data_IF_529941190957
#
_entry.id   IF_529941190957
#
_cell.length_a   1.000
_cell.length_b   1.000
_cell.length_c   1.000
_cell.angle_alpha   90.00
_cell.angle_beta   90.00
_cell.angle_gamma   90.00
#
_symmetry.space_group_name_H-M   'P 1'
#
loop_
_entity.id
_entity.type
_entity.pdbx_description
1 polymer ?
#
# COMPACT_ATOMS: atom_id res chain seq x y z
N UNK A 1 97.12 78.42 -113.14
CA UNK A 1 97.09 76.88 -113.30
C UNK A 1 97.95 76.30 -112.89
N UNK A 2 98.16 76.05 -111.16
CA UNK A 2 97.25 74.68 -110.97
C UNK A 2 96.14 74.98 -109.42
N UNK A 3 95.33 73.97 -109.42
CA UNK A 3 95.61 72.84 -108.36
C UNK A 3 94.80 72.43 -108.03
N UNK A 4 94.40 70.81 -108.65
CA UNK A 4 93.26 69.67 -108.08
C UNK A 4 94.25 68.69 -107.89
N UNK A 5 95.07 68.67 -107.13
CA UNK A 5 95.82 67.14 -105.97
C UNK A 5 95.80 67.05 -104.86
N UNK A 6 94.84 68.15 -104.16
CA UNK A 6 94.59 67.95 -102.82
C UNK A 6 93.39 67.21 -102.06
N UNK A 7 92.94 66.36 -102.65
CA UNK A 7 91.22 66.16 -102.49
C UNK A 7 91.87 64.52 -101.84
N UNK A 8 92.94 63.87 -102.03
CA UNK A 8 93.03 62.39 -101.24
C UNK A 8 93.34 62.13 -100.10
N UNK A 9 94.02 63.44 -99.23
CA UNK A 9 94.47 63.35 -97.71
C UNK A 9 93.27 63.76 -96.57
N UNK A 10 92.47 64.23 -97.29
CA UNK A 10 91.03 65.39 -96.24
C UNK A 10 90.55 63.30 -95.96
N UNK A 11 89.80 62.82 -96.84
CA UNK A 11 89.16 61.58 -96.56
C UNK A 11 89.77 60.42 -95.76
N UNK A 12 91.24 60.06 -95.84
CA UNK A 12 92.00 59.28 -94.44
C UNK A 12 92.18 59.83 -92.89
N UNK A 13 92.39 61.41 -92.80
CA UNK A 13 92.22 61.94 -91.83
C UNK A 13 90.92 61.88 -90.83
N UNK A 14 89.75 61.57 -91.64
CA UNK A 14 88.62 61.80 -91.05
C UNK A 14 88.13 60.00 -90.26
N UNK A 15 88.89 59.20 -91.70
CA UNK A 15 88.14 57.81 -90.99
C UNK A 15 88.98 57.55 -89.67
N UNK A 16 90.59 57.90 -89.83
CA UNK A 16 91.12 57.49 -88.34
C UNK A 16 90.73 58.18 -87.08
N UNK A 17 90.25 59.39 -86.71
CA UNK A 17 89.27 60.56 -85.87
C UNK A 17 88.81 59.73 -85.56
N UNK A 18 87.35 58.68 -86.00
CA UNK A 18 86.40 58.05 -85.84
C UNK A 18 86.79 56.48 -84.65
N UNK A 19 87.94 56.35 -85.13
CA UNK A 19 88.33 55.01 -84.42
C UNK A 19 89.06 55.12 -83.32
N UNK A 20 89.56 56.25 -83.16
CA UNK A 20 90.23 56.79 -81.71
C UNK A 20 89.23 57.16 -80.69
N UNK A 21 88.18 58.56 -80.94
CA UNK A 21 86.90 58.27 -80.52
C UNK A 21 85.98 57.49 -79.52
N UNK A 22 86.22 56.09 -80.13
CA UNK A 22 85.36 54.77 -80.23
C UNK A 22 86.14 54.38 -78.83
N UNK A 23 87.46 54.32 -79.16
CA UNK A 23 88.24 53.51 -78.33
C UNK A 23 88.45 53.74 -76.74
N UNK A 24 88.60 55.47 -76.79
CA UNK A 24 88.66 56.19 -75.95
C UNK A 24 86.98 56.12 -74.91
N UNK A 25 85.85 55.90 -75.58
CA UNK A 25 84.39 55.99 -74.71
C UNK A 25 84.41 55.00 -74.03
N UNK A 26 84.80 53.36 -74.84
CA UNK A 26 84.15 52.51 -74.34
C UNK A 26 85.88 51.75 -73.29
N UNK A 27 86.58 52.97 -72.93
CA UNK A 27 87.63 52.74 -71.69
C UNK A 27 86.98 53.24 -70.31
N UNK A 28 86.31 54.62 -70.53
CA UNK A 28 85.90 55.39 -69.68
C UNK A 28 84.24 54.83 -69.15
N UNK A 29 83.69 53.91 -69.94
CA UNK A 29 82.50 53.46 -68.97
C UNK A 29 83.03 52.17 -68.48
N UNK A 30 84.11 51.34 -68.68
CA UNK A 30 84.53 50.45 -68.10
C UNK A 30 85.43 50.74 -66.65
N UNK A 31 85.92 51.93 -66.80
CA UNK A 31 86.22 52.38 -64.79
C UNK A 31 85.10 52.93 -64.14
N UNK A 32 84.22 52.84 -65.18
CA UNK A 32 82.75 54.00 -64.01
C UNK A 32 82.02 52.56 -63.46
N UNK A 33 81.68 51.40 -64.60
CA UNK A 33 81.38 50.55 -63.92
C UNK A 33 81.93 49.72 -62.89
N UNK A 34 83.48 50.05 -62.89
CA UNK A 34 84.41 49.21 -61.34
C UNK A 34 83.85 49.71 -60.59
N UNK A 35 84.15 50.85 -60.60
CA UNK A 35 83.64 51.63 -59.04
C UNK A 35 82.60 51.55 -58.68
N UNK A 36 81.16 51.68 -59.38
CA UNK A 36 80.22 51.41 -58.74
C UNK A 36 79.72 49.35 -57.75
N UNK A 37 80.29 48.67 -58.82
CA UNK A 37 80.10 47.12 -58.64
C UNK A 37 81.13 47.50 -56.81
N UNK A 38 82.43 48.33 -56.58
CA UNK A 38 82.73 48.11 -55.27
C UNK A 38 82.14 48.63 -54.04
N UNK A 39 81.12 49.60 -53.95
CA UNK A 39 80.84 50.58 -52.66
C UNK A 39 79.14 49.49 -52.81
N UNK A 40 78.81 49.06 -53.57
CA UNK A 40 77.80 48.11 -52.95
C UNK A 40 78.04 47.08 -51.93
N UNK A 41 79.16 46.68 -52.66
CA UNK A 41 79.79 45.02 -51.16
C UNK A 41 80.21 45.49 -50.25
N UNK A 42 81.09 47.18 -49.83
CA UNK A 42 80.73 47.57 -48.73
C UNK A 42 79.35 47.94 -48.00
N UNK A 43 78.70 48.48 -48.57
CA UNK A 43 76.92 48.15 -47.88
C UNK A 43 76.23 46.87 -47.08
N UNK A 44 76.40 45.95 -48.40
CA UNK A 44 75.83 44.33 -48.05
C UNK A 44 76.54 44.31 -46.79
N UNK A 45 77.99 44.01 -46.46
CA UNK A 45 78.73 44.01 -45.81
C UNK A 45 78.63 44.28 -44.05
N UNK A 46 78.55 45.72 -44.76
CA UNK A 46 78.12 46.54 -43.13
C UNK A 46 76.73 46.08 -42.61
N UNK A 47 76.07 46.04 -43.15
CA UNK A 47 74.43 45.75 -43.06
C UNK A 47 74.12 44.03 -42.25
N UNK A 48 75.19 43.28 -42.91
CA UNK A 48 75.45 41.88 -42.24
C UNK A 48 76.03 41.88 -41.34
N UNK A 49 77.02 42.57 -40.82
CA UNK A 49 77.66 42.92 -40.14
C UNK A 49 76.63 43.21 -38.63
N UNK A 50 75.96 44.08 -38.61
CA UNK A 50 74.98 44.87 -37.90
C UNK A 50 73.71 44.22 -37.39
N UNK A 51 73.14 43.22 -38.52
CA UNK A 51 72.28 41.98 -38.30
C UNK A 51 72.86 41.10 -37.86
N UNK A 52 74.05 40.73 -37.64
CA UNK A 52 74.77 39.40 -36.84
C UNK A 52 75.41 40.29 -35.43
N UNK A 53 75.52 41.33 -35.13
CA UNK A 53 75.73 41.74 -33.91
C UNK A 53 74.51 42.35 -33.08
N UNK A 54 73.54 42.47 -34.06
CA UNK A 54 71.76 42.70 -32.95
C UNK A 54 71.28 41.46 -32.49
N UNK A 55 72.08 40.73 -33.45
CA UNK A 55 71.48 39.01 -32.88
C UNK A 55 72.38 38.30 -31.83
N UNK A 56 73.44 39.38 -31.47
CA UNK A 56 74.39 38.28 -30.27
C UNK A 56 74.48 39.07 -29.29
N UNK A 57 73.35 39.81 -28.62
CA UNK A 57 73.64 40.55 -27.47
C UNK A 57 72.32 39.81 -26.53
N UNK A 58 72.07 38.26 -26.53
CA UNK A 58 70.70 37.87 -25.61
C UNK A 58 71.47 38.86 -24.48
N UNK A 59 70.49 39.79 -23.82
CA UNK A 59 70.61 40.69 -22.57
C UNK A 59 70.40 39.67 -21.56
N UNK A 60 70.77 39.62 -20.29
CA UNK A 60 70.63 38.62 -19.16
C UNK A 60 69.54 38.28 -18.95
N UNK A 61 68.19 39.22 -19.40
CA UNK A 61 67.14 38.79 -19.03
C UNK A 61 66.35 38.24 -19.76
N UNK A 62 66.49 38.11 -20.70
CA UNK A 62 65.78 37.22 -22.48
C UNK A 62 66.48 36.09 -21.81
N UNK A 63 67.71 35.32 -21.47
CA UNK A 63 68.23 34.21 -21.37
C UNK A 63 67.61 33.96 -19.76
N UNK A 64 67.29 34.71 -18.87
CA UNK A 64 65.92 34.13 -17.68
C UNK A 64 64.58 34.00 -18.05
N UNK A 65 64.33 34.32 -19.20
CA UNK A 65 62.74 34.74 -19.57
C UNK A 65 61.97 32.93 -19.23
N UNK A 66 63.08 32.34 -19.82
CA UNK A 66 62.30 30.77 -19.98
C UNK A 66 61.87 30.53 -18.59
N UNK A 67 63.28 30.94 -17.54
CA UNK A 67 63.27 30.42 -16.03
C UNK A 67 62.15 31.30 -15.29
N UNK A 68 61.68 32.22 -15.48
CA UNK A 68 60.91 33.35 -14.79
C UNK A 68 59.36 32.91 -15.51
N UNK A 69 59.37 32.49 -16.87
CA UNK A 69 58.18 31.77 -17.41
C UNK A 69 57.72 30.59 -16.37
N UNK A 70 58.77 29.64 -16.22
CA UNK A 70 58.89 28.43 -15.80
C UNK A 70 58.31 28.46 -14.14
N UNK A 71 59.01 29.87 -13.25
CA UNK A 71 58.46 30.20 -11.77
C UNK A 71 57.07 30.77 -12.15
N UNK A 72 56.53 31.23 -12.88
CA UNK A 72 55.48 32.16 -13.18
C UNK A 72 54.27 30.48 -13.43
N UNK A 73 54.13 29.88 -14.19
CA UNK A 73 53.68 28.70 -14.63
C UNK A 73 53.58 27.49 -13.90
N UNK A 74 54.72 26.91 -12.60
CA UNK A 74 54.56 26.56 -11.62
C UNK A 74 53.59 27.06 -10.44
N UNK A 75 54.19 28.57 -10.19
CA UNK A 75 53.26 29.69 -9.01
C UNK A 75 51.82 29.30 -9.38
N UNK A 76 51.13 29.79 -11.12
CA UNK A 76 50.13 29.33 -11.62
C UNK A 76 49.18 27.79 -11.00
N UNK A 77 49.97 27.16 -11.44
CA UNK A 77 49.97 25.77 -11.63
C UNK A 77 49.37 25.05 -9.43
N UNK A 78 50.55 25.94 -9.16
CA UNK A 78 50.58 25.40 -7.88
C UNK A 78 48.95 26.18 -7.05
N UNK A 79 48.72 27.67 -7.40
CA UNK A 79 47.79 28.24 -7.19
C UNK A 79 46.34 27.63 -7.46
N UNK A 80 46.50 26.65 -8.91
CA UNK A 80 45.54 26.17 -9.74
C UNK A 80 45.18 24.81 -8.65
N UNK A 81 46.16 23.90 -8.90
CA UNK A 81 46.14 22.85 -7.85
C UNK A 81 45.16 22.82 -6.69
N UNK A 82 45.97 23.77 -5.57
CA UNK A 82 44.95 24.33 -4.13
C UNK A 82 44.01 24.40 -4.25
N UNK A 83 42.95 25.65 -5.31
CA UNK A 83 42.14 25.46 -5.93
C UNK A 83 41.09 24.07 -5.80
N UNK A 84 41.90 23.31 -6.63
CA UNK A 84 41.04 22.05 -6.95
C UNK A 84 41.38 21.00 -5.85
N UNK A 85 42.34 20.99 -5.01
CA UNK A 85 42.01 20.40 -3.90
C UNK A 85 41.06 20.69 -2.78
N UNK A 86 40.75 22.14 -2.97
CA UNK A 86 39.41 22.98 -1.93
C UNK A 86 38.17 22.33 -2.65
N UNK A 87 38.24 22.49 -3.69
CA UNK A 87 36.87 21.95 -4.63
C UNK A 87 36.69 20.11 -3.62
N UNK A 88 37.56 19.31 -4.08
CA UNK A 88 37.55 18.16 -4.08
C UNK A 88 37.19 17.81 -2.57
N UNK A 89 37.94 18.95 -1.74
CA UNK A 89 37.64 18.48 -0.39
C UNK A 89 36.24 18.78 0.21
N UNK A 90 35.73 19.96 -0.30
CA UNK A 90 34.48 20.38 -0.54
C UNK A 90 33.11 18.87 -0.79
N UNK A 91 33.64 18.69 -2.20
CA UNK A 91 32.76 17.90 -2.87
C UNK A 91 32.44 16.29 -2.07
N UNK A 92 33.74 16.36 -1.27
CA UNK A 92 33.97 15.03 -0.39
C UNK A 92 33.67 15.02 0.68
N UNK A 93 33.00 16.29 1.63
CA UNK A 93 32.61 16.81 2.41
C UNK A 93 30.77 16.40 2.04
N UNK A 94 30.77 17.06 0.94
CA UNK A 94 28.87 17.34 0.78
C UNK A 94 28.74 16.03 0.01
N UNK A 95 29.53 15.09 -0.32
CA UNK A 95 29.36 13.54 -0.47
C UNK A 95 28.96 12.53 0.75
N UNK A 96 30.00 12.70 1.61
CA UNK A 96 30.30 12.25 3.05
C UNK A 96 28.63 12.63 4.07
N UNK A 97 28.30 13.88 3.60
CA UNK A 97 27.05 14.35 4.51
C UNK A 97 25.87 13.81 3.27
N UNK A 98 25.97 13.97 1.96
CA UNK A 98 25.04 12.96 1.78
C UNK A 98 25.04 11.46 2.22
N UNK A 99 25.73 10.58 1.92
CA UNK A 99 26.07 9.66 2.21
C UNK A 99 25.32 9.12 4.02
N UNK A 100 25.42 9.77 4.64
CA UNK A 100 25.15 9.83 5.97
C UNK A 100 23.48 10.37 6.07
N UNK A 101 22.80 10.59 5.21
CA UNK A 101 21.38 11.04 5.19
C UNK A 101 21.00 10.06 4.93
N UNK A 102 21.36 9.06 3.89
CA UNK A 102 20.89 7.91 2.61
C UNK A 102 19.78 6.84 4.01
N UNK A 103 21.12 6.21 4.92
CA UNK A 103 20.64 5.17 5.53
C UNK A 103 19.60 5.67 6.53
N UNK A 104 19.63 6.60 7.21
CA UNK A 104 18.25 7.66 7.69
C UNK A 104 17.29 7.19 7.14
N UNK A 105 17.25 7.87 5.96
CA UNK A 105 16.44 7.87 5.20
C UNK A 105 15.13 6.24 5.14
N UNK A 106 16.43 5.62 4.67
CA UNK A 106 16.17 3.94 4.20
C UNK A 106 15.36 3.53 5.58
N UNK A 107 16.05 3.91 6.71
CA UNK A 107 15.61 3.26 7.94
C UNK A 107 13.98 3.96 8.31
N UNK A 108 14.01 5.31 8.07
CA UNK A 108 12.51 5.94 8.16
C UNK A 108 11.64 4.93 7.14
N UNK A 109 11.92 4.62 5.94
CA UNK A 109 11.16 3.86 4.82
C UNK A 109 10.88 2.44 5.44
N UNK A 110 11.66 2.18 5.40
CA UNK A 110 11.52 0.75 6.45
C UNK A 110 10.61 0.61 7.68
N UNK A 111 10.55 1.97 8.73
CA UNK A 111 9.78 2.08 9.57
C UNK A 111 8.58 2.24 9.13
N UNK A 112 8.52 3.07 8.04
CA UNK A 112 6.67 3.46 7.71
C UNK A 112 6.25 1.76 7.06
N UNK A 113 7.11 1.08 6.33
CA UNK A 113 6.61 -0.42 5.71
C UNK A 113 6.38 -0.73 6.50
N UNK A 114 7.21 -0.76 7.61
CA UNK A 114 6.73 -1.86 8.90
C UNK A 114 5.33 -1.08 9.57
N UNK A 115 5.26 -0.06 10.22
CA UNK A 115 4.10 0.29 10.32
C UNK A 115 2.43 0.33 9.39
N UNK A 116 2.79 0.39 8.08
CA UNK A 116 1.66 0.21 7.05
C UNK A 116 1.65 -1.69 7.01
N UNK A 117 2.51 -2.52 7.13
CA UNK A 117 2.14 -3.72 7.12
C UNK A 117 1.21 -4.06 8.28
N UNK A 118 1.77 -3.74 9.34
CA UNK A 118 1.06 -3.61 10.12
C UNK A 118 -0.21 -3.28 10.68
N UNK A 119 -0.56 -1.95 9.86
CA UNK A 119 -1.58 -1.67 9.63
C UNK A 119 -2.53 -2.44 9.01
N UNK A 120 -2.68 -2.52 7.91
CA UNK A 120 -3.04 -3.42 6.97
C UNK A 120 -3.12 -4.99 7.61
N UNK A 121 -2.23 -5.57 8.47
CA UNK A 121 -2.35 -6.75 9.16
C UNK A 121 -3.49 -6.77 10.36
N UNK A 122 -3.87 -5.64 10.93
CA UNK A 122 -4.94 -5.37 11.86
C UNK A 122 -5.68 -5.29 11.14
N UNK A 123 -6.08 -4.64 10.29
CA UNK A 123 -6.78 -4.39 9.31
C UNK A 123 -7.46 -5.44 8.36
N UNK A 124 -6.89 -6.64 8.03
CA UNK A 124 -6.89 -7.60 7.76
C UNK A 124 -8.12 -8.63 9.17
N UNK A 125 -6.94 -8.38 10.29
CA UNK A 125 -7.51 -9.09 11.43
C UNK A 125 -9.16 -8.96 11.50
N UNK A 126 -9.12 -7.58 11.82
CA UNK A 126 -10.36 -6.58 12.02
C UNK A 126 -11.62 -7.33 11.37
N UNK A 127 -10.97 -7.39 9.82
CA UNK A 127 -12.26 -7.87 8.77
C UNK A 127 -12.62 -9.25 8.69
N UNK A 128 -11.33 -10.10 9.59
CA UNK A 128 -11.77 -11.57 9.74
C UNK A 128 -12.77 -11.89 10.88
N UNK A 129 -12.36 -10.94 11.75
CA UNK A 129 -12.74 -10.89 12.75
C UNK A 129 -14.23 -10.86 12.78
N UNK A 130 -14.53 -9.86 12.28
CA UNK A 130 -16.30 -9.38 11.62
C UNK A 130 -16.99 -9.82 10.61
N UNK A 131 -15.96 -10.36 9.69
CA UNK A 131 -16.83 -11.66 8.80
C UNK A 131 -16.77 -12.87 9.53
N UNK A 132 -16.34 -13.46 10.19
CA UNK A 132 -16.55 -14.46 11.36
C UNK A 132 -17.52 -14.84 12.28
N UNK A 133 -17.46 -12.97 13.20
CA UNK A 133 -18.66 -12.66 13.90
C UNK A 133 -20.00 -12.74 12.85
N UNK A 134 -20.09 -12.34 11.93
CA UNK A 134 -21.30 -12.08 10.93
C UNK A 134 -21.39 -13.33 10.86
N UNK A 135 -20.92 -14.24 9.93
CA UNK A 135 -21.01 -15.89 9.85
C UNK A 135 -21.92 -16.30 10.64
N UNK A 136 -21.21 -16.68 12.22
CA UNK A 136 -21.43 -17.60 13.07
C UNK A 136 -22.21 -16.83 13.92
N UNK A 137 -22.68 -15.31 14.19
CA UNK A 137 -23.73 -14.90 14.63
C UNK A 137 -25.00 -14.60 13.64
N UNK A 138 -24.84 -14.25 12.44
CA UNK A 138 -26.15 -14.03 11.48
C UNK A 138 -26.81 -15.91 11.67
N UNK A 139 -26.19 -16.22 11.12
CA UNK A 139 -26.15 -17.85 10.70
C UNK A 139 -27.00 -18.84 11.64
N UNK A 140 -26.52 -18.90 13.23
CA UNK A 140 -27.55 -18.65 14.54
C UNK A 140 -28.05 -17.91 14.97
N UNK A 141 -28.13 -16.62 15.35
CA UNK A 141 -29.38 -16.02 15.32
C UNK A 141 -30.72 -15.52 14.45
N UNK A 142 -30.02 -15.35 13.08
CA UNK A 142 -31.09 -14.87 11.56
C UNK A 142 -31.66 -16.37 11.47
N UNK A 143 -30.78 -16.90 11.28
CA UNK A 143 -31.47 -18.34 10.39
C UNK A 143 -31.80 -19.93 11.60
N UNK A 144 -30.91 -19.64 11.64
CA UNK A 144 -31.37 -20.95 12.78
C UNK A 144 -32.49 -20.73 14.17
N UNK A 145 -32.62 -19.46 14.49
CA UNK A 145 -33.25 -19.34 15.87
C UNK A 145 -34.58 -19.25 15.29
N UNK A 146 -34.91 -18.67 13.75
CA UNK A 146 -36.77 -18.55 13.62
C UNK A 146 -37.00 -20.15 13.20
N UNK A 147 -35.90 -20.83 12.72
CA UNK A 147 -36.11 -22.31 12.31
C UNK A 147 -36.86 -23.23 13.35
N UNK A 148 -35.85 -22.60 14.54
CA UNK A 148 -36.06 -23.46 15.33
C UNK A 148 -37.35 -23.21 16.45
N UNK A 149 -37.65 -21.85 16.34
CA UNK A 149 -39.05 -21.63 16.86
C UNK A 149 -40.23 -22.31 16.48
N UNK A 150 -39.97 -22.15 14.67
CA UNK A 150 -41.03 -22.77 14.42
C UNK A 150 -41.42 -24.32 14.03
N UNK A 151 -40.09 -25.15 14.25
CA UNK A 151 -40.25 -26.44 14.42
C UNK A 151 -40.87 -26.58 16.35
N UNK A 152 -40.41 -25.34 16.91
CA UNK A 152 -41.22 -25.85 18.13
C UNK A 152 -42.72 -25.31 18.10
N UNK A 153 -43.10 -24.52 17.74
CA UNK A 153 -43.88 -24.40 16.94
C UNK A 153 -45.44 -25.89 16.35
N UNK A 154 -44.79 -26.03 15.36
CA UNK A 154 -45.10 -27.43 15.09
C UNK A 154 -45.36 -28.23 15.75
N UNK A 155 -44.22 -28.61 16.65
CA UNK A 155 -44.29 -29.73 18.04
C UNK A 155 -45.35 -29.17 18.89
N UNK A 156 -45.90 -28.09 19.21
CA UNK A 156 -46.66 -28.17 20.11
C UNK A 156 -48.19 -28.16 19.61
N UNK A 157 -48.03 -27.90 18.21
CA UNK A 157 -49.73 -28.23 17.20
C UNK A 157 -49.89 -29.78 16.90
N UNK A 158 -48.96 -30.61 16.93
CA UNK A 158 -48.86 -31.84 17.13
C UNK A 158 -49.36 -32.50 18.15
N UNK A 159 -48.67 -32.29 18.78
CA UNK A 159 -49.11 -32.41 20.59
C UNK A 159 -50.61 -32.21 21.01
N UNK A 160 -50.80 -30.67 20.35
CA UNK A 160 -52.31 -30.38 20.42
C UNK A 160 -53.40 -31.80 19.75
N UNK A 161 -52.82 -31.90 18.27
CA UNK A 161 -53.53 -32.83 17.57
C UNK A 161 -53.59 -34.03 18.11
N UNK A 162 -52.20 -34.47 18.64
CA UNK A 162 -52.53 -35.58 19.25
C UNK A 162 -53.53 -35.88 20.41
N UNK A 163 -53.25 -35.02 21.38
CA UNK A 163 -53.97 -34.84 22.69
C UNK A 163 -55.82 -34.96 21.95
N UNK A 164 -56.15 -34.53 21.09
CA UNK A 164 -57.28 -34.18 20.29
C UNK A 164 -57.74 -35.51 19.81
N UNK A 165 -56.85 -36.17 19.03
CA UNK A 165 -56.99 -37.70 18.69
C UNK A 165 -57.17 -38.45 19.89
N UNK A 166 -56.23 -38.37 20.98
CA UNK A 166 -56.90 -39.60 21.77
C UNK A 166 -58.16 -39.44 22.62
N UNK A 167 -58.67 -37.92 22.68
CA UNK A 167 -59.86 -37.44 23.10
C UNK A 167 -61.11 -38.13 22.44
N UNK A 168 -61.02 -38.21 21.11
CA UNK A 168 -61.96 -38.85 20.24
C UNK A 168 -61.80 -39.71 20.06
N UNK A 169 -60.33 -41.09 19.84
CA UNK A 169 -60.18 -42.29 20.04
C UNK A 169 -61.15 -42.73 21.53
N UNK A 170 -61.00 -42.18 22.74
CA UNK A 170 -61.86 -42.58 23.75
C UNK A 170 -62.84 -42.23 23.67
N UNK A 171 -63.94 -41.66 23.09
CA UNK A 171 -64.94 -41.60 22.73
C UNK A 171 -65.64 -42.09 21.40
N UNK A 172 -64.70 -42.83 20.16
CA UNK A 172 -65.22 -43.53 19.79
C UNK A 172 -65.21 -45.20 20.12
N UNK A 173 -64.38 -45.70 21.41
CA UNK A 173 -63.92 -46.67 21.79
C UNK A 173 -65.24 -46.47 22.58
N UNK A 174 -66.56 -46.09 23.26
CA UNK A 174 -67.43 -45.74 24.03
C UNK A 174 -68.97 -46.40 22.98
N UNK A 175 -69.07 -46.24 21.42
CA UNK A 175 -69.64 -46.77 20.14
C UNK A 175 -69.33 -47.71 19.86
N UNK A 176 -70.24 -48.82 20.55
CA UNK A 176 -70.10 -50.38 19.96
C UNK A 176 -70.68 -50.25 18.82
N UNK A 177 -70.16 -50.34 17.64
CA UNK A 177 -70.51 -50.55 16.10
C UNK A 177 -69.61 -51.17 15.52
N UNK A 178 -69.66 -52.10 14.65
CA UNK A 178 -68.53 -52.66 13.77
C UNK A 178 -68.04 -51.64 12.89
N UNK A 179 -68.79 -50.27 12.42
CA UNK A 179 -67.97 -49.34 11.57
C UNK A 179 -67.11 -48.35 13.03
N UNK A 180 -67.34 -48.57 14.37
CA UNK A 180 -66.99 -47.95 15.71
C UNK A 180 -65.40 -48.40 15.59
N UNK A 181 -65.17 -49.63 15.59
CA UNK A 181 -63.81 -50.54 15.52
C UNK A 181 -63.03 -50.67 14.40
N UNK A 182 -63.24 -50.17 13.29
CA UNK A 182 -62.40 -49.83 12.13
C UNK A 182 -62.22 -48.54 12.41
N UNK A 183 -62.88 -47.52 12.85
CA UNK A 183 -62.54 -46.03 12.51
C UNK A 183 -61.63 -46.20 14.20
N UNK A 184 -61.61 -46.76 15.15
CA UNK A 184 -60.99 -46.59 16.06
C UNK A 184 -59.69 -47.01 16.16
N UNK A 185 -59.03 -48.39 15.09
CA UNK A 185 -58.25 -48.83 14.76
C UNK A 185 -57.50 -47.86 13.80
N UNK A 186 -57.80 -47.03 12.78
CA UNK A 186 -57.75 -46.17 12.11
C UNK A 186 -57.40 -45.00 13.27
N UNK A 187 -57.76 -44.45 13.81
CA UNK A 187 -57.35 -43.34 15.03
C UNK A 187 -56.08 -43.71 15.80
N UNK A 188 -56.34 -45.08 16.64
CA UNK A 188 -55.02 -45.59 16.92
C UNK A 188 -53.58 -45.75 15.61
N UNK A 189 -54.07 -45.99 14.77
CA UNK A 189 -52.61 -46.24 14.07
C UNK A 189 -52.20 -44.82 13.88
N UNK A 190 -53.40 -43.63 13.57
CA UNK A 190 -52.92 -41.93 13.63
C UNK A 190 -52.31 -41.61 14.43
N UNK A 191 -52.59 -42.00 15.92
CA UNK A 191 -52.46 -41.55 17.15
C UNK A 191 -50.90 -41.87 17.11
N UNK A 192 -50.67 -43.49 16.89
CA UNK A 192 -48.94 -43.60 16.89
C UNK A 192 -48.66 -42.56 16.09
N UNK A 193 -48.74 -42.88 14.74
CA UNK A 193 -48.35 -41.45 13.24
C UNK A 193 -47.73 -40.29 14.16
N UNK A 194 -48.51 -39.65 14.75
CA UNK A 194 -48.71 -38.32 15.65
C UNK A 194 -47.36 -38.49 16.42
N UNK A 195 -47.42 -39.52 17.40
CA UNK A 195 -46.60 -39.48 18.86
C UNK A 195 -45.07 -39.99 17.95
N UNK A 196 -44.90 -40.69 17.01
CA UNK A 196 -43.99 -41.00 16.14
C UNK A 196 -42.94 -39.46 15.41
N UNK A 197 -43.78 -38.54 15.09
CA UNK A 197 -43.97 -37.39 13.98
C UNK A 197 -43.03 -36.39 15.43
N UNK A 198 -44.01 -36.67 16.69
CA UNK A 198 -43.29 -35.65 17.40
C UNK A 198 -41.96 -36.15 18.05
N UNK A 199 -41.54 -37.49 18.35
CA UNK A 199 -40.02 -37.56 18.36
C UNK A 199 -39.33 -37.31 17.35
N UNK A 200 -39.82 -37.70 16.33
CA UNK A 200 -38.55 -37.27 15.32
C UNK A 200 -38.54 -35.65 14.93
N UNK A 201 -39.43 -34.66 15.53
CA UNK A 201 -39.34 -33.43 16.00
C UNK A 201 -38.19 -33.31 17.11
N UNK A 202 -38.39 -34.14 17.89
CA UNK A 202 -37.61 -33.71 19.48
C UNK A 202 -36.00 -34.18 18.33
N UNK A 203 -35.84 -35.68 18.17
CA UNK A 203 -34.43 -35.42 17.48
C UNK A 203 -33.77 -34.39 16.52
N UNK A 204 -35.09 -33.71 15.86
CA UNK A 204 -34.23 -32.54 15.18
C UNK A 204 -33.74 -31.98 15.54
N UNK A 205 -34.29 -31.14 16.78
CA UNK A 205 -34.21 -30.24 17.61
C UNK A 205 -32.80 -30.46 18.25
N UNK A 206 -33.15 -31.73 19.20
CA UNK A 206 -31.96 -32.55 19.85
C UNK A 206 -30.13 -32.20 18.65
N UNK A 207 -30.56 -32.52 17.38
CA UNK A 207 -29.68 -32.35 16.08
C UNK A 207 -29.18 -31.11 16.13
N UNK A 208 -29.88 -29.88 16.70
CA UNK A 208 -29.68 -28.34 16.21
C UNK A 208 -29.06 -28.27 17.59
N UNK A 209 -28.87 -28.61 18.56
CA UNK A 209 -28.40 -28.42 20.36
C UNK A 209 -29.35 -27.94 20.87
N UNK A 210 -30.70 -28.02 20.41
CA UNK A 210 -32.15 -27.86 21.60
C UNK A 210 -32.39 -29.32 22.02
N UNK A 211 -32.21 -28.49 23.72
CA UNK A 211 -33.06 -29.54 24.54
C UNK A 211 -34.74 -29.22 24.64
N UNK A 212 -35.00 -30.16 25.32
CA UNK A 212 -36.06 -29.89 26.33
C UNK A 212 -35.65 -30.28 27.97
N UNK A 213 -36.34 -29.03 28.45
CA UNK A 213 -36.48 -28.76 29.72
C UNK A 213 -36.50 -29.73 30.70
N UNK A 214 -36.14 -30.41 31.38
CA UNK A 214 -36.87 -31.66 32.14
C UNK A 214 -38.13 -30.55 32.70
N UNK A 215 -39.33 -32.01 32.76
CA UNK A 215 -40.65 -31.55 33.31
C UNK A 215 -40.47 -30.75 35.02
N UNK A 216 -41.17 -29.78 34.91
CA UNK A 216 -40.80 -28.81 36.48
C UNK A 216 -41.96 -29.64 37.83
N UNK A 217 -41.40 -30.33 38.71
CA UNK A 217 -41.80 -30.39 39.19
C UNK A 217 -41.49 -30.03 40.51
N UNK A 218 -42.81 -29.94 41.60
CA UNK A 218 -42.25 -28.69 43.11
C UNK A 218 -42.68 -27.23 42.69
N UNK A 219 -42.30 -26.58 43.25
CA UNK A 219 -41.92 -24.88 43.34
C UNK A 219 -41.60 -24.37 41.87
N UNK A 220 -42.99 -23.51 41.36
CA UNK A 220 -42.24 -22.24 40.42
C UNK A 220 -40.96 -21.86 40.10
N UNK A 221 -40.08 -22.14 39.14
CA UNK A 221 -38.53 -21.69 39.04
C UNK A 221 -38.96 -20.49 37.99
N UNK A 222 -38.88 -18.94 38.66
CA UNK A 222 -39.29 -17.96 37.56
C UNK A 222 -37.49 -17.39 36.49
N UNK A 223 -37.04 -18.56 36.54
CA UNK A 223 -35.76 -18.36 35.48
C UNK A 223 -36.06 -19.17 34.36
N UNK A 224 -36.86 -20.58 34.50
CA UNK A 224 -36.85 -21.52 33.72
C UNK A 224 -38.34 -22.03 33.53
N UNK A 225 -39.37 -21.32 33.83
CA UNK A 225 -40.98 -21.27 33.69
C UNK A 225 -41.60 -20.10 33.68
N UNK A 226 -42.85 -20.23 33.16
CA UNK A 226 -43.64 -19.45 33.26
C UNK A 226 -45.00 -19.50 33.50
N UNK A 227 -45.39 -19.03 34.75
CA UNK A 227 -46.89 -18.91 35.23
C UNK A 227 -48.06 -18.71 34.15
N UNK A 228 -48.42 -19.50 33.70
CA UNK A 228 -49.90 -19.26 32.28
C UNK A 228 -50.98 -19.04 33.18
N UNK A 229 -51.26 -19.89 33.70
CA UNK A 229 -52.85 -20.45 34.72
C UNK A 229 -52.47 -20.18 36.31
N UNK A 230 -54.18 -20.20 36.70
CA UNK A 230 -53.44 -20.14 38.14
C UNK A 230 -54.90 -21.12 38.96
N UNK A 231 -54.50 -21.98 39.41
CA UNK A 231 -55.34 -23.22 40.32
C UNK A 231 -55.84 -22.54 41.72
N UNK A 232 -56.71 -22.62 42.03
CA UNK A 232 -57.02 -22.39 43.60
C UNK A 232 -56.48 -23.11 44.65
N UNK A 233 -55.59 -22.99 45.39
CA UNK A 233 -54.80 -24.37 46.51
C UNK A 233 -55.94 -24.42 47.37
N UNK A 234 -56.01 -25.64 47.70
CA UNK A 234 -57.12 -25.96 49.23
C UNK A 234 -56.01 -26.21 50.34
N UNK A 235 -54.78 -25.95 50.26
CA UNK A 235 -53.49 -25.56 50.96
C UNK A 235 -52.93 -24.72 51.40
N UNK A 236 -52.34 -23.76 52.16
CA UNK A 236 -51.05 -23.00 52.28
C UNK A 236 -49.94 -23.69 51.73
N UNK A 237 -49.45 -24.69 52.13
CA UNK A 237 -48.44 -25.67 51.33
C UNK A 237 -48.26 -25.66 50.16
N UNK A 238 -49.35 -25.83 49.46
CA UNK A 238 -48.90 -25.98 48.13
C UNK A 238 -49.31 -25.07 47.24
N UNK A 239 -48.60 -23.73 47.84
CA UNK A 239 -48.69 -22.39 46.90
C UNK A 239 -47.85 -22.23 46.14
N UNK A 240 -47.99 -22.10 45.15
CA UNK A 240 -46.57 -21.89 44.10
C UNK A 240 -46.37 -22.97 43.57
N UNK A 241 -46.82 -24.66 43.77
CA UNK A 241 -46.65 -25.78 43.55
C UNK A 241 -47.02 -25.50 41.82
N UNK A 242 -46.54 -26.26 40.84
CA UNK A 242 -46.67 -26.94 39.75
C UNK A 242 -47.94 -27.84 39.23
N UNK A 243 -49.25 -27.55 38.80
CA UNK A 243 -50.61 -28.64 38.95
C UNK A 243 -50.30 -29.60 37.43
N UNK A 244 -49.52 -28.62 36.74
CA UNK A 244 -49.79 -29.60 35.49
C UNK A 244 -48.40 -28.42 34.70
N UNK A 245 -48.10 -29.00 33.50
CA UNK A 245 -48.03 -28.55 32.29
C UNK A 245 -48.16 -28.17 30.86
N UNK A 246 -48.42 -27.30 30.15
CA UNK A 246 -49.48 -26.41 29.20
C UNK A 246 -48.17 -26.87 28.12
N UNK A 247 -46.88 -26.40 28.21
CA UNK A 247 -46.23 -26.13 26.98
C UNK A 247 -45.27 -26.62 27.80
N UNK A 248 -44.05 -27.54 26.64
CA UNK A 248 -42.45 -27.82 27.49
C UNK A 248 -41.98 -27.10 27.04
N UNK A 249 -41.03 -26.59 28.10
CA UNK A 249 -39.56 -25.81 27.90
C UNK A 249 -38.09 -25.87 26.65
N UNK A 250 -37.83 -25.18 26.17
CA UNK A 250 -36.56 -25.54 25.66
C UNK A 250 -35.47 -24.90 25.72
N UNK A 251 -34.24 -24.92 26.43
CA UNK A 251 -33.41 -24.91 25.87
C UNK A 251 -32.46 -24.88 24.51
N UNK A 252 -31.42 -23.93 24.53
CA UNK A 252 -30.72 -23.77 23.10
C UNK A 252 -29.29 -23.37 23.68
N UNK A 253 -28.38 -24.53 23.70
CA UNK A 253 -27.06 -24.59 24.56
C UNK A 253 -27.35 -24.25 25.69
N UNK A 254 -26.51 -23.18 26.31
CA UNK A 254 -26.87 -22.65 27.89
C UNK A 254 -28.16 -22.04 27.99
N UNK A 255 -28.91 -21.22 26.93
CA UNK A 255 -30.10 -19.99 26.73
C UNK A 255 -31.41 -20.64 26.98
N UNK A 256 -32.08 -20.44 27.86
CA UNK A 256 -33.83 -20.63 27.60
C UNK A 256 -33.69 -20.18 26.36
N UNK A 257 -34.54 -20.83 25.21
CA UNK A 257 -35.03 -20.24 24.30
C UNK A 257 -36.44 -19.61 24.91
N UNK A 258 -36.74 -21.11 25.23
CA UNK A 258 -38.83 -21.14 25.58
C UNK A 258 -38.83 -21.33 27.07
N UNK A 259 -39.30 -20.59 27.92
CA UNK A 259 -39.66 -21.27 29.39
C UNK A 259 -40.52 -22.02 29.25
N UNK A 260 -40.43 -23.04 29.79
CA UNK A 260 -41.61 -24.09 30.45
C UNK A 260 -42.99 -23.62 30.78
N UNK A 261 -43.99 -23.45 30.02
CA UNK A 261 -45.49 -22.96 30.79
C UNK A 261 -46.50 -24.05 31.71
N UNK A 262 -46.61 -23.35 33.10
CA UNK A 262 -47.02 -23.95 33.29
C UNK A 262 -48.33 -23.55 34.59
N UNK A 263 -49.08 -24.50 34.70
CA UNK A 263 -50.39 -23.68 35.81
C UNK A 263 -49.54 -24.20 37.21
N UNK A 264 -50.03 -22.97 38.06
CA UNK A 264 -49.73 -23.01 39.13
C UNK A 264 -50.57 -23.07 40.57
N UNK A 265 -50.70 -23.63 41.58
CA UNK A 265 -51.53 -23.53 42.65
C UNK A 265 -51.35 -21.88 43.38
N UNK A 266 -52.18 -21.18 43.45
CA UNK A 266 -52.37 -20.33 44.51
C UNK A 266 -53.09 -20.26 45.71
N UNK A 267 -52.92 -19.95 46.80
CA UNK A 267 -53.67 -19.76 48.21
C UNK A 267 -54.02 -18.51 48.19
N UNK A 268 -55.26 -18.85 48.58
CA UNK A 268 -56.59 -17.64 48.84
C UNK A 268 -56.01 -16.81 48.99
N UNK A 269 -54.81 -16.58 50.45
CA UNK A 269 -54.69 -15.43 51.09
C UNK A 269 -53.93 -14.29 50.40
N UNK A 270 -52.78 -15.01 49.73
CA UNK A 270 -52.35 -14.06 48.62
C UNK A 270 -52.72 -13.76 47.28
N UNK A 271 -53.47 -13.55 47.06
CA UNK A 271 -54.72 -13.42 45.46
C UNK A 271 -55.25 -12.46 46.36
N UNK A 272 -55.93 -11.86 47.53
CA UNK A 272 -56.63 -10.78 48.29
C UNK A 272 -55.45 -9.94 48.54
N UNK A 273 -54.15 -10.44 48.51
CA UNK A 273 -53.34 -9.21 49.25
C UNK A 273 -52.68 -8.47 47.81
N UNK A 274 -52.48 -9.62 46.72
CA UNK A 274 -52.24 -8.51 45.41
C UNK A 274 -53.25 -7.61 44.86
N UNK A 275 -54.05 -7.88 45.14
CA UNK A 275 -55.34 -6.76 44.88
C UNK A 275 -55.83 -5.93 46.03
N UNK A 276 -55.74 -6.06 46.99
CA UNK A 276 -55.38 -4.76 48.12
C UNK A 276 -54.63 -4.23 47.97
N UNK A 277 -53.11 -4.44 47.15
CA UNK A 277 -51.94 -3.66 47.12
C UNK A 277 -51.92 -2.40 46.23
N UNK A 278 -52.25 -0.92 46.37
CA UNK A 278 -52.29 -0.34 45.56
C UNK A 278 -51.08 -0.21 44.86
N UNK A 279 -50.96 0.15 43.60
CA UNK A 279 -49.73 0.44 43.13
C UNK A 279 -48.93 1.50 43.42
N UNK A 280 -47.93 1.83 43.63
CA UNK A 280 -47.22 3.33 44.31
C UNK A 280 -47.06 4.10 43.27
N UNK A 281 -47.75 5.37 43.13
CA UNK A 281 -48.04 6.28 42.67
C UNK A 281 -46.78 6.82 42.38
N UNK A 282 -45.89 6.98 40.96
CA UNK A 282 -44.45 7.54 40.97
C UNK A 282 -44.48 8.93 41.18
N UNK A 283 -43.79 9.25 41.68
CA UNK A 283 -43.42 10.97 41.97
C UNK A 283 -42.56 10.73 40.41
#
# INVERSE_FOLDING_TARGET
MPQQEQNLDADFDTQLRGLFQEATQNIEERETAARKGEENKEQEITRRVEERMAKSYVTVPDMLRPLMQGLLAVTRATGENTTILQKLDKTTDASATAQGGLPTLVRELQAMVDQKSGLNQRMFDALHQELKGYKDGFLLESVHKPIIRDLITLYDDLRLTHRQLQEAAGDSAKLSSEMGDKLFERLKTMDTNVEHNCEFIVEVLARLEVTMLPVGSGKLDKQTQRAVAVEMAEDPDNDGDIVRVVKRGFFWKDRVLRAEEVVIKKWKEGFLVALATPLPQQK
#
